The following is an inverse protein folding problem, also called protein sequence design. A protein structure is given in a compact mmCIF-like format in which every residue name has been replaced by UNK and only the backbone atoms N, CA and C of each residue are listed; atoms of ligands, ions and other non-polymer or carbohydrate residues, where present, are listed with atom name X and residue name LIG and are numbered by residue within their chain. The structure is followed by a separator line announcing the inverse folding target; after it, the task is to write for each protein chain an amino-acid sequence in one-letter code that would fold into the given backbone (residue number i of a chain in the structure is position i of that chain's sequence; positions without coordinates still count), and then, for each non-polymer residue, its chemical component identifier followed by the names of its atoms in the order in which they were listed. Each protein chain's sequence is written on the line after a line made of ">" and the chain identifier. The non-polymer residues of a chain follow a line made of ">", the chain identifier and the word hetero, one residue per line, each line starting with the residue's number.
data_IF_620283175924
#
_entry.id   IF_620283175924
#
_cell.length_a   1.000
_cell.length_b   1.000
_cell.length_c   1.000
_cell.angle_alpha   90.00
_cell.angle_beta   90.00
_cell.angle_gamma   90.00
#
_symmetry.space_group_name_H-M   'P 1'
#
loop_
_entity.id
_entity.type
_entity.pdbx_description
1 polymer ?
#
# COMPACT_ATOMS: atom_id res chain seq x y z
N UNK A 1 4.49 3.67 -13.75
CA UNK A 1 3.39 4.71 -13.77
C UNK A 1 3.02 5.09 -13.55
N UNK A 2 2.41 5.82 -12.17
CA UNK A 2 1.31 5.76 -10.45
C UNK A 2 0.39 7.09 -10.95
N UNK A 3 -0.76 6.47 -11.57
CA UNK A 3 -1.63 7.14 -11.50
C UNK A 3 -2.35 8.05 -10.43
N UNK A 4 -2.39 9.50 -10.69
CA UNK A 4 -2.58 10.19 -9.98
C UNK A 4 -4.05 10.28 -9.58
N UNK A 5 -5.03 10.24 -8.30
CA UNK A 5 -6.09 10.45 -8.21
C UNK A 5 -6.47 11.74 -7.77
N UNK A 6 -6.81 12.96 -8.56
CA UNK A 6 -7.72 14.34 -8.21
C UNK A 6 -8.57 13.84 -7.37
N UNK A 7 -8.53 14.66 -5.75
CA UNK A 7 -9.76 14.85 -5.36
C UNK A 7 -10.12 16.25 -5.76
N UNK A 8 -11.56 16.19 -6.64
CA UNK A 8 -12.18 17.60 -6.87
C UNK A 8 -12.92 17.61 -5.35
N UNK A 9 -12.84 19.02 -4.90
CA UNK A 9 -14.02 19.52 -3.63
C UNK A 9 -14.84 19.69 -4.47
N UNK A 10 -16.03 19.41 -4.28
CA UNK A 10 -17.66 19.82 -5.23
C UNK A 10 -18.31 20.85 -4.36
N UNK A 11 -17.99 22.07 -3.65
CA UNK A 11 -18.49 22.86 -3.04
C UNK A 11 -20.29 23.15 -3.73
N UNK A 12 -21.14 22.58 -2.98
CA UNK A 12 -22.53 22.83 -3.66
C UNK A 12 -23.59 23.64 -2.51
N UNK A 13 -24.39 24.57 -2.47
CA UNK A 13 -24.99 25.51 -1.97
C UNK A 13 -26.15 24.68 -1.10
N UNK A 14 -26.24 25.37 -0.03
CA UNK A 14 -27.52 24.78 0.76
C UNK A 14 -28.38 26.24 0.31
N UNK A 15 -30.03 26.03 -0.18
CA UNK A 15 -30.71 26.56 -0.07
C UNK A 15 -31.73 27.07 1.11
N UNK A 16 -31.84 27.64 1.98
CA UNK A 16 -32.96 27.94 2.59
C UNK A 16 -34.35 28.12 2.06
N UNK A 17 -35.28 27.70 2.68
CA UNK A 17 -36.81 28.28 3.12
C UNK A 17 -37.82 26.68 3.30
N UNK A 18 -38.63 27.67 4.47
CA UNK A 18 -39.85 26.81 4.52
C UNK A 18 -40.02 26.01 5.89
N UNK A 19 -40.02 26.77 6.78
CA UNK A 19 -41.29 26.58 8.11
C UNK A 19 -42.77 25.96 7.96
N UNK A 20 -43.06 25.07 7.73
CA UNK A 20 -44.43 24.26 7.97
C UNK A 20 -44.57 23.70 9.54
N UNK A 21 -45.36 23.62 10.26
CA UNK A 21 -45.64 23.57 11.63
C UNK A 21 -45.71 21.88 11.75
N UNK A 22 -45.74 20.90 12.60
CA UNK A 22 -45.68 19.72 12.38
C UNK A 22 -47.28 19.08 12.86
N UNK A 23 -47.58 18.08 11.87
CA UNK A 23 -48.94 17.76 12.27
C UNK A 23 -48.36 16.55 13.47
N UNK A 24 -49.40 16.53 14.64
CA UNK A 24 -48.82 15.53 15.92
C UNK A 24 -48.79 14.49 15.62
N UNK A 25 -48.00 13.62 14.93
CA UNK A 25 -48.11 11.95 15.40
C UNK A 25 -46.98 12.07 16.69
N UNK A 26 -47.78 10.68 17.30
CA UNK A 26 -46.81 10.38 18.03
C UNK A 26 -44.88 10.00 17.58
N UNK A 27 -44.54 11.02 18.47
CA UNK A 27 -42.84 11.08 18.49
C UNK A 27 -42.27 9.22 18.41
N UNK A 28 -42.22 8.45 17.34
CA UNK A 28 -41.59 7.65 17.12
C UNK A 28 -39.89 8.10 17.48
N UNK A 29 -39.43 7.52 18.43
CA UNK A 29 -38.19 8.29 19.23
C UNK A 29 -37.16 7.66 18.06
N UNK A 30 -36.81 8.96 17.28
CA UNK A 30 -35.55 8.61 16.19
C UNK A 30 -34.46 8.43 16.55
N UNK A 31 -34.34 7.06 16.29
CA UNK A 31 -32.84 6.85 16.60
C UNK A 31 -32.29 5.67 15.59
N UNK A 32 -31.47 5.09 16.17
CA UNK A 32 -30.78 4.25 14.88
C UNK A 32 -31.33 2.86 14.96
N UNK A 33 -31.86 2.71 14.08
CA UNK A 33 -32.49 1.40 14.06
C UNK A 33 -34.24 0.95 14.45
N UNK A 34 -34.68 2.30 14.25
CA UNK A 34 -36.42 2.85 14.46
C UNK A 34 -36.65 2.75 13.05
N UNK A 35 -37.97 1.96 13.12
CA UNK A 35 -38.61 2.34 11.74
C UNK A 35 -39.19 3.79 11.24
N UNK A 36 -38.94 3.87 10.01
CA UNK A 36 -39.34 5.11 8.60
C UNK A 36 -39.85 4.68 7.59
N UNK A 37 -40.76 5.26 7.40
CA UNK A 37 -41.83 5.17 6.40
C UNK A 37 -41.27 6.04 4.94
N UNK A 38 -40.53 6.96 4.81
CA UNK A 38 -40.00 7.50 3.93
C UNK A 38 -38.58 7.86 3.49
N UNK A 39 -38.15 6.75 2.60
CA UNK A 39 -36.83 6.64 2.40
C UNK A 39 -36.08 7.83 1.95
N UNK A 40 -34.96 8.07 2.38
CA UNK A 40 -34.50 9.69 2.27
C UNK A 40 -34.59 10.82 3.03
N UNK A 41 -35.87 10.60 3.79
CA UNK A 41 -35.82 11.66 4.87
C UNK A 41 -35.12 12.48 5.96
N UNK A 42 -35.04 13.12 6.25
CA UNK A 42 -34.45 13.66 7.36
C UNK A 42 -34.42 14.43 8.27
N UNK A 43 -34.11 14.16 9.40
CA UNK A 43 -34.61 15.01 10.65
C UNK A 43 -33.21 14.76 11.53
N UNK A 44 -33.31 15.63 12.59
CA UNK A 44 -31.90 16.29 13.58
C UNK A 44 -32.93 16.06 15.24
N UNK A 45 -32.46 15.30 15.81
CA UNK A 45 -32.91 14.75 17.29
C UNK A 45 -31.50 15.00 18.12
N UNK A 46 -31.47 15.60 18.96
CA UNK A 46 -30.61 16.03 20.43
C UNK A 46 -29.15 16.29 20.02
N UNK A 47 -29.02 17.18 18.62
CA UNK A 47 -28.23 17.60 17.80
C UNK A 47 -27.63 16.58 17.06
N UNK A 48 -28.02 15.61 16.91
CA UNK A 48 -27.57 14.55 15.96
C UNK A 48 -28.59 14.40 14.69
N UNK A 49 -27.91 14.41 13.52
CA UNK A 49 -28.18 14.18 11.99
C UNK A 49 -29.03 12.70 11.85
N UNK A 50 -30.32 12.62 11.42
CA UNK A 50 -30.14 11.26 10.69
C UNK A 50 -30.73 11.41 9.56
N UNK A 51 -31.07 9.98 8.56
CA UNK A 51 -31.56 9.62 7.52
C UNK A 51 -32.51 8.24 7.88
N UNK A 52 -33.47 8.09 7.06
CA UNK A 52 -34.42 7.59 6.66
C UNK A 52 -33.79 5.87 5.50
N UNK A 53 -33.20 5.32 5.97
CA UNK A 53 -32.41 4.39 4.50
C UNK A 53 -32.67 3.14 5.46
N UNK A 54 -32.02 1.72 4.38
CA UNK A 54 -31.82 0.73 4.63
C UNK A 54 -30.52 0.87 5.04
N UNK A 55 -30.06 0.17 6.24
CA UNK A 55 -28.85 -0.25 6.75
C UNK A 55 -28.03 -1.32 6.26
N UNK A 56 -27.03 -0.82 5.41
CA UNK A 56 -25.64 -1.45 4.18
C UNK A 56 -25.65 -3.00 5.32
N UNK A 57 -25.10 -3.03 6.15
CA UNK A 57 -24.77 -3.64 7.38
C UNK A 57 -25.69 -4.64 7.60
N UNK A 58 -26.85 -4.97 7.17
CA UNK A 58 -27.72 -5.79 7.43
C UNK A 58 -28.48 -6.36 5.83
N UNK A 59 -28.55 -7.12 5.75
CA UNK A 59 -29.37 -8.40 4.08
C UNK A 59 -30.38 -8.63 4.79
N UNK A 60 -31.04 -7.79 3.24
CA UNK A 60 -32.42 -6.97 3.28
C UNK A 60 -33.35 -6.51 4.33
N UNK A 61 -32.35 -5.28 4.52
CA UNK A 61 -33.03 -4.36 5.61
C UNK A 61 -34.06 -3.72 4.98
N UNK A 62 -34.86 -3.49 6.46
CA UNK A 62 -35.98 -2.41 6.74
C UNK A 62 -35.95 -1.09 6.68
N UNK A 63 -36.28 -0.13 6.09
CA UNK A 63 -35.99 1.37 6.12
C UNK A 63 -36.44 1.55 7.64
N UNK A 64 -35.20 2.26 8.08
CA UNK A 64 -34.96 3.16 9.70
C UNK A 64 -34.29 4.46 9.81
N UNK A 65 -34.38 4.81 10.36
CA UNK A 65 -33.72 5.82 11.05
C UNK A 65 -32.20 6.01 11.03
N UNK A 66 -31.11 6.43 10.29
CA UNK A 66 -29.69 5.70 10.66
C UNK A 66 -29.01 7.23 11.01
N UNK A 67 -27.97 7.47 11.71
CA UNK A 67 -27.52 8.54 11.79
C UNK A 67 -26.03 8.77 10.76
N UNK A 68 -26.17 10.31 10.41
CA UNK A 68 -24.88 10.38 9.57
C UNK A 68 -23.82 9.71 9.58
N UNK A 69 -23.49 9.67 10.93
CA UNK A 69 -22.23 8.98 11.82
C UNK A 69 -22.06 7.29 11.25
N UNK A 70 -23.44 7.01 11.67
CA UNK A 70 -23.44 5.23 10.98
C UNK A 70 -23.41 5.10 9.13
N UNK A 71 -23.91 6.38 8.62
CA UNK A 71 -23.46 6.02 7.26
C UNK A 71 -22.38 6.12 6.47
N UNK A 72 -21.62 7.33 7.15
CA UNK A 72 -20.21 7.46 7.38
C UNK A 72 -19.50 6.27 7.36
N UNK A 73 -19.65 5.56 8.33
CA UNK A 73 -19.06 4.42 9.12
C UNK A 73 -19.30 3.31 8.26
N UNK A 74 -20.75 3.37 7.98
CA UNK A 74 -21.02 2.30 6.92
C UNK A 74 -20.35 2.10 5.09
N UNK A 75 -19.75 3.21 4.85
CA UNK A 75 -19.47 3.80 3.80
C UNK A 75 -17.72 3.25 4.10
N UNK A 76 -17.64 3.72 4.71
CA UNK A 76 -15.70 3.54 5.04
C UNK A 76 -15.73 2.15 5.13
N UNK A 77 -16.77 1.04 5.68
CA UNK A 77 -16.55 -0.15 5.93
C UNK A 77 -16.59 -0.92 4.12
N UNK A 78 -17.63 -0.23 3.52
CA UNK A 78 -17.70 -0.77 2.02
C UNK A 78 -16.64 -0.69 1.28
N UNK A 79 -15.83 0.84 1.49
CA UNK A 79 -14.49 1.50 0.82
C UNK A 79 -13.21 0.06 1.39
N UNK A 80 -12.92 -0.60 2.61
CA UNK A 80 -12.55 -1.13 2.46
C UNK A 80 -12.38 -2.59 2.45
N UNK A 81 -13.84 -2.87 2.61
CA UNK A 81 -14.08 -4.36 1.71
C UNK A 81 -14.04 -4.39 -0.07
N UNK A 82 -14.37 -3.03 -0.56
CA UNK A 82 -13.73 -2.98 -2.12
C UNK A 82 -12.13 -2.93 -1.81
N UNK A 83 -11.90 -2.42 -1.22
CA UNK A 83 -10.16 -2.74 -1.37
C UNK A 83 -9.70 -4.00 -1.04
N UNK A 84 -10.28 -4.99 -0.42
CA UNK A 84 -9.74 -6.33 0.00
C UNK A 84 -10.31 -6.80 -1.12
N UNK A 85 -11.38 -6.92 -1.87
CA UNK A 85 -11.56 -7.67 -2.84
C UNK A 85 -11.06 -7.26 -4.46
N UNK A 86 -10.16 -6.05 -3.83
CA UNK A 86 -9.59 -5.49 -5.11
C UNK A 86 -7.94 -6.03 -5.43
N UNK A 87 -7.75 -6.60 -4.13
CA UNK A 87 -7.09 -7.57 -4.51
C UNK A 87 -6.65 -8.51 -4.77
N UNK A 88 -7.13 -8.56 -6.47
CA UNK A 88 -6.47 -9.75 -7.52
C UNK A 88 -5.24 -9.52 -7.27
N UNK A 89 -4.72 -10.79 -8.10
CA UNK A 89 -3.44 -11.07 -8.19
C UNK A 89 -2.16 -11.24 -7.48
N UNK A 90 -2.32 -10.71 -6.09
CA UNK A 90 -1.74 -10.58 -4.82
C UNK A 90 -0.88 -12.13 -5.45
N UNK A 91 -1.07 -13.18 -5.46
CA UNK A 91 -0.28 -14.37 -5.59
C UNK A 91 0.98 -14.68 -7.01
N UNK A 92 0.01 -13.98 -7.93
CA UNK A 92 1.00 -13.82 -9.36
C UNK A 92 1.96 -12.52 -9.01
N UNK A 93 1.46 -11.40 -8.28
CA UNK A 93 2.50 -10.62 -8.31
C UNK A 93 3.36 -11.10 -7.27
N UNK A 94 3.21 -11.57 -6.22
CA UNK A 94 4.37 -12.07 -5.15
C UNK A 94 5.06 -12.91 -5.80
N UNK A 95 4.95 -14.33 -6.75
CA UNK A 95 5.58 -15.04 -7.48
C UNK A 95 6.42 -14.27 -8.64
N UNK A 96 5.73 -13.27 -9.49
CA UNK A 96 6.52 -12.38 -10.42
C UNK A 96 7.59 -11.63 -9.26
N UNK A 97 7.42 -11.16 -8.48
CA UNK A 97 8.56 -10.78 -7.36
C UNK A 97 9.69 -11.65 -6.88
N UNK A 98 9.29 -12.97 -6.44
CA UNK A 98 10.07 -13.87 -6.56
C UNK A 98 10.55 -14.31 -7.31
N UNK A 99 10.17 -14.53 -8.64
CA UNK A 99 11.47 -14.39 -9.74
C UNK A 99 12.81 -13.54 -10.03
N UNK A 100 12.04 -12.06 -9.60
CA UNK A 100 12.99 -11.23 -10.10
C UNK A 100 14.11 -11.21 -8.97
N UNK A 101 13.66 -11.27 -7.62
CA UNK A 101 14.32 -11.19 -6.42
C UNK A 101 15.66 -12.57 -6.47
N UNK A 102 15.10 -13.67 -6.91
CA UNK A 102 16.04 -14.85 -7.20
C UNK A 102 17.02 -14.54 -8.42
N UNK A 103 16.69 -13.58 -9.76
CA UNK A 103 17.71 -13.26 -10.63
C UNK A 103 18.12 -12.47 -9.97
N UNK A 104 17.87 -11.12 -9.48
CA UNK A 104 18.89 -10.15 -8.62
C UNK A 104 19.90 -10.59 -7.38
N UNK A 105 19.51 -11.14 -6.79
CA UNK A 105 20.29 -12.21 -6.07
C UNK A 105 21.60 -13.02 -6.39
N UNK A 106 21.24 -13.67 -7.72
CA UNK A 106 22.01 -14.37 -8.67
C UNK A 106 22.86 -13.74 -9.11
N UNK A 107 22.53 -12.37 -9.60
CA UNK A 107 23.56 -11.48 -10.53
C UNK A 107 24.18 -10.95 -9.21
N UNK A 108 23.64 -10.60 -8.21
CA UNK A 108 24.39 -9.93 -7.14
C UNK A 108 25.72 -10.86 -6.73
N UNK A 109 25.49 -12.14 -6.55
CA UNK A 109 26.41 -13.42 -6.31
C UNK A 109 27.66 -13.51 -7.37
N UNK A 110 27.27 -13.49 -8.96
CA UNK A 110 28.11 -13.50 -10.11
C UNK A 110 28.84 -11.99 -10.09
N UNK A 111 28.48 -11.23 -9.42
CA UNK A 111 29.36 -9.64 -9.68
C UNK A 111 29.99 -9.88 -8.46
N UNK A 112 29.79 -10.10 -7.17
CA UNK A 112 30.87 -10.29 -6.09
C UNK A 112 31.70 -11.72 -6.28
N UNK A 113 31.60 -12.39 -6.70
CA UNK A 113 32.63 -13.48 -7.44
C UNK A 113 33.52 -12.87 -8.47
N UNK A 114 33.15 -12.07 -9.45
CA UNK A 114 33.78 -11.43 -10.23
C UNK A 114 34.79 -10.78 -9.69
N UNK A 115 34.04 -9.69 -8.89
CA UNK A 115 35.30 -8.54 -8.19
C UNK A 115 36.23 -9.23 -7.29
N UNK A 116 36.06 -10.00 -6.81
CA UNK A 116 36.87 -11.26 -5.80
C UNK A 116 38.08 -11.21 -6.69
N UNK A 117 37.72 -12.23 -7.80
CA UNK A 117 38.95 -12.76 -9.00
C UNK A 117 39.50 -11.60 -9.42
N UNK A 118 38.92 -10.25 -9.52
CA UNK A 118 39.61 -9.12 -9.85
C UNK A 118 40.33 -8.41 -9.30
N UNK A 119 40.04 -8.43 -7.59
CA UNK A 119 41.06 -8.17 -7.08
C UNK A 119 42.24 -9.07 -6.86
N UNK A 120 41.70 -10.45 -6.84
CA UNK A 120 43.19 -11.39 -6.69
C UNK A 120 44.19 -11.04 -7.77
N UNK A 121 43.63 -10.83 -8.92
CA UNK A 121 44.40 -10.76 -9.86
C UNK A 121 44.98 -9.60 -9.54
N UNK A 122 44.19 -8.53 -9.43
CA UNK A 122 45.13 -7.16 -9.32
C UNK A 122 46.55 -7.56 -8.30
N UNK A 123 46.15 -8.07 -7.33
CA UNK A 123 47.21 -8.48 -5.89
C UNK A 123 48.38 -9.25 -6.46
N UNK A 124 47.92 -10.77 -7.95
CA UNK A 124 49.05 -11.36 -7.95
C UNK A 124 49.85 -10.75 -9.30
N UNK A 125 49.36 -9.91 -9.79
CA UNK A 125 50.09 -8.88 -11.11
C UNK A 125 51.16 -8.14 -10.09
N UNK A 126 50.67 -6.91 -9.58
CA UNK A 126 51.36 -6.26 -8.65
C UNK A 126 52.87 -7.10 -7.83
N UNK A 127 52.91 -8.46 -7.18
CA UNK A 127 53.77 -9.07 -7.18
C UNK A 127 54.71 -9.50 -8.00
N UNK A 128 54.05 -10.10 -9.25
CA UNK A 128 54.96 -10.35 -10.27
C UNK A 128 55.80 -8.90 -11.09
N UNK A 129 54.91 -7.84 -10.73
CA UNK A 129 55.71 -6.40 -10.92
C UNK A 129 56.93 -6.33 -10.25
N UNK A 130 56.83 -6.74 -9.09
CA UNK A 130 57.46 -6.33 -7.96
C UNK A 130 58.71 -6.94 -8.14
N UNK A 131 58.69 -8.35 -8.32
CA UNK A 131 59.51 -9.71 -8.47
C UNK A 131 60.52 -9.51 -9.92
N UNK A 132 60.12 -9.14 -11.00
CA UNK A 132 60.48 -8.80 -12.35
C UNK A 132 60.98 -7.83 -12.39
N UNK A 133 62.38 -8.23 -13.01
CA UNK A 133 63.86 -7.58 -13.23
C UNK A 133 64.02 -6.44 -14.76
N UNK A 134 62.62 -7.13 -15.45
CA UNK A 134 62.21 -6.95 -16.78
C UNK A 134 61.70 -5.91 -17.17
N UNK A 135 62.33 -4.42 -17.66
CA UNK A 135 61.48 -2.98 -17.65
C UNK A 135 60.30 -3.41 -18.52
N UNK A 136 60.42 -3.91 -19.66
CA UNK A 136 59.86 -4.15 -20.62
C UNK A 136 57.56 -5.39 -19.74
N UNK A 137 58.74 -6.19 -19.05
CA UNK A 137 57.57 -6.88 -18.58
C UNK A 137 56.80 -5.95 -17.29
N UNK A 138 57.22 -5.30 -16.31
CA UNK A 138 56.99 -4.35 -15.52
C UNK A 138 55.77 -3.39 -16.38
N UNK A 139 56.30 -2.81 -17.44
CA UNK A 139 55.13 -2.12 -18.30
C UNK A 139 54.01 -3.04 -18.53
N UNK A 140 53.98 -3.90 -19.00
CA UNK A 140 52.96 -4.61 -19.48
C UNK A 140 51.88 -4.84 -18.55
N UNK A 141 52.68 -5.78 -17.40
CA UNK A 141 52.17 -5.13 -15.99
C UNK A 141 51.00 -4.14 -15.30
N UNK A 142 52.14 -2.89 -15.44
CA UNK A 142 51.36 -1.67 -15.15
C UNK A 142 49.88 -1.80 -15.67
N UNK A 143 50.16 -1.43 -16.83
CA UNK A 143 48.92 -1.08 -17.62
C UNK A 143 47.71 -2.65 -17.54
N UNK A 144 48.04 -3.85 -17.17
CA UNK A 144 47.02 -4.89 -17.39
C UNK A 144 46.62 -4.40 -15.60
N UNK A 145 47.60 -4.28 -14.66
CA UNK A 145 46.75 -3.47 -13.00
C UNK A 145 45.82 -2.45 -13.24
N UNK A 146 46.66 -1.56 -14.43
CA UNK A 146 45.75 -0.10 -14.09
C UNK A 146 44.39 -0.57 -15.22
N UNK A 147 44.27 -1.27 -15.93
CA UNK A 147 42.66 -1.77 -16.57
C UNK A 147 42.05 -2.96 -15.46
N UNK A 148 42.33 -3.40 -14.82
CA UNK A 148 42.19 -4.50 -13.18
C UNK A 148 41.48 -3.33 -12.44
N UNK A 149 42.24 -2.21 -12.20
CA UNK A 149 41.21 -1.46 -11.29
C UNK A 149 40.20 -1.04 -11.57
N UNK A 150 40.42 -0.33 -12.63
CA UNK A 150 39.26 0.21 -13.36
C UNK A 150 38.17 -0.54 -13.58
N UNK A 151 38.22 -2.19 -13.66
CA UNK A 151 37.36 -3.07 -13.14
C UNK A 151 36.44 -3.69 -11.74
N UNK A 152 37.60 -3.27 -11.42
CA UNK A 152 37.34 -3.69 -9.96
C UNK A 152 36.22 -2.30 -9.33
N UNK A 153 36.32 -0.89 -10.10
CA UNK A 153 35.62 0.35 -9.41
C UNK A 153 34.26 -0.19 -9.83
N UNK A 154 34.56 -0.60 -11.41
CA UNK A 154 33.12 -0.76 -12.27
C UNK A 154 32.31 -1.91 -11.65
N UNK A 155 32.86 -3.12 -11.18
CA UNK A 155 31.89 -4.23 -10.78
C UNK A 155 31.73 -3.87 -8.95
N UNK A 156 32.51 -2.89 -8.23
CA UNK A 156 31.96 -3.00 -7.10
C UNK A 156 30.91 -1.72 -6.83
N UNK A 157 30.89 -0.72 -7.83
CA UNK A 157 29.72 -0.04 -7.83
C UNK A 157 28.66 -0.83 -8.48
N UNK A 158 28.91 -1.77 -9.10
CA UNK A 158 28.17 -2.38 -10.17
C UNK A 158 27.47 -3.54 -8.40
N UNK A 159 27.89 -4.39 -8.10
CA UNK A 159 27.78 -4.62 -6.85
C UNK A 159 26.71 -4.16 -5.44
N UNK A 160 27.41 -2.53 -4.94
CA UNK A 160 26.80 -2.26 -4.43
C UNK A 160 25.02 -1.48 -4.80
N UNK A 161 24.95 -1.53 -6.54
CA UNK A 161 23.93 -1.10 -6.62
C UNK A 161 22.79 -2.45 -7.00
N UNK A 162 23.43 -3.35 -6.95
CA UNK A 162 22.47 -4.88 -7.14
C UNK A 162 22.27 -5.29 -5.33
N UNK A 163 22.79 -4.78 -4.46
CA UNK A 163 22.98 -4.71 -2.91
C UNK A 163 21.45 -4.18 -2.79
N UNK A 164 21.47 -2.67 -3.37
CA UNK A 164 20.45 -1.77 -2.85
C UNK A 164 19.07 -2.54 -3.19
N UNK A 165 18.85 -3.16 -4.62
CA UNK A 165 18.32 -3.78 -5.33
C UNK A 165 17.61 -5.16 -5.12
N UNK A 166 18.54 -5.89 -4.37
CA UNK A 166 18.04 -6.77 -3.53
C UNK A 166 17.11 -6.49 -2.36
N UNK A 167 17.53 -5.49 -1.11
CA UNK A 167 17.23 -4.95 -0.55
C UNK A 167 15.34 -4.43 -0.73
N UNK A 168 15.72 -3.35 -1.65
CA UNK A 168 14.32 -2.86 -1.89
C UNK A 168 13.04 -4.42 -2.39
N UNK A 169 13.36 -5.06 -3.36
CA UNK A 169 12.83 -6.03 -3.72
C UNK A 169 12.40 -7.25 -2.53
N UNK A 170 13.41 -7.57 -1.51
CA UNK A 170 13.00 -7.75 0.21
C UNK A 170 11.77 -7.19 0.49
N UNK A 171 11.99 -5.79 0.40
CA UNK A 171 11.16 -4.86 1.24
C UNK A 171 9.44 -4.84 0.55
N UNK A 172 9.71 -5.05 -0.83
CA UNK A 172 8.43 -5.43 -1.22
C UNK A 172 7.24 -6.25 -1.32
N UNK A 173 8.34 -7.68 -1.37
CA UNK A 173 7.81 -8.35 -0.58
C UNK A 173 7.13 -8.32 0.23
N UNK A 174 7.60 -8.25 1.44
CA UNK A 174 7.45 -8.23 2.74
C UNK A 174 6.04 -6.96 3.50
N UNK A 175 5.61 -6.23 2.21
CA UNK A 175 4.71 -5.17 1.87
C UNK A 175 3.31 -6.31 1.04
N UNK A 176 3.85 -6.87 0.09
CA UNK A 176 2.98 -7.43 -0.42
C UNK A 176 2.30 -8.53 0.23
N UNK A 177 2.81 -9.14 1.14
CA UNK A 177 2.92 -10.30 1.65
C UNK A 177 1.91 -10.11 3.09
N UNK A 178 1.73 -8.84 3.61
CA UNK A 178 1.09 -8.34 4.51
C UNK A 178 0.13 -7.71 4.34
N UNK A 179 -0.02 -7.21 2.90
CA UNK A 179 -1.24 -6.21 2.49
C UNK A 179 -2.35 -6.87 3.13
N UNK A 180 -2.40 -8.27 2.17
CA UNK A 180 -4.08 -8.88 2.57
C UNK A 180 -4.90 -8.99 3.75
N UNK A 181 -3.77 -9.60 5.02
CA UNK A 181 -4.24 -9.51 6.19
C UNK A 181 -4.47 -8.11 6.75
N UNK A 182 -3.50 -6.87 6.38
CA UNK A 182 -4.32 -5.78 6.74
C UNK A 182 -5.23 -4.82 6.81
N UNK A 183 -5.34 -5.03 4.97
CA UNK A 183 -7.11 -4.78 4.56
C UNK A 183 -7.75 -5.48 5.16
N UNK A 184 -7.78 -6.92 5.48
CA UNK A 184 -8.88 -7.45 6.14
C UNK A 184 -9.07 -7.33 7.53
N UNK A 185 -7.69 -6.96 8.17
CA UNK A 185 -8.51 -6.72 9.75
C UNK A 185 -8.64 -4.74 9.56
N UNK A 186 -8.93 -3.97 8.60
CA UNK A 186 -9.07 -2.76 8.27
C UNK A 186 -10.56 -2.76 8.47
N UNK A 187 -11.09 -4.31 7.57
CA UNK A 187 -12.30 -4.01 7.03
C UNK A 187 -12.97 -4.81 8.21
N UNK A 188 -12.40 -5.34 8.87
CA UNK A 188 -12.72 -5.68 10.02
C UNK A 188 -13.27 -4.88 11.03
N UNK A 189 -12.07 -4.27 11.57
CA UNK A 189 -12.53 -2.83 12.55
C UNK A 189 -13.34 -1.99 11.78
N UNK A 190 -13.53 -1.67 10.68
CA UNK A 190 -14.14 -0.66 10.03
C UNK A 190 -15.92 -1.09 10.04
N UNK A 191 -15.67 -2.33 10.15
CA UNK A 191 -17.08 -3.35 10.47
C UNK A 191 -17.44 -2.86 11.60
N UNK A 192 -16.73 -3.49 12.74
CA UNK A 192 -17.04 -3.10 13.81
C UNK A 192 -17.40 -1.83 14.44
N UNK A 193 -16.82 -0.50 13.84
CA UNK A 193 -17.06 0.65 14.11
C UNK A 193 -18.28 0.85 13.79
N UNK A 194 -18.46 0.72 12.44
CA UNK A 194 -20.03 0.60 11.45
C UNK A 194 -21.18 0.20 12.89
N UNK A 195 -21.02 -1.11 12.66
CA UNK A 195 -21.52 -2.15 14.14
C UNK A 195 -22.66 -1.21 14.90
N UNK A 196 -21.22 -0.60 15.78
CA UNK A 196 -21.30 -0.20 17.48
C UNK A 196 -22.31 1.45 16.37
N UNK A 197 -21.54 1.93 16.07
CA UNK A 197 -22.26 3.32 15.67
C UNK A 197 -23.47 3.56 14.46
N UNK A 198 -23.88 2.36 14.24
CA UNK A 198 -25.48 1.89 13.50
C UNK A 198 -26.32 1.21 14.24
N UNK A 199 -25.94 0.59 15.82
CA UNK A 199 -26.87 -0.17 17.09
C UNK A 199 -27.08 1.18 17.78
N UNK A 200 -25.95 1.49 18.36
CA UNK A 200 -26.40 2.89 19.54
C UNK A 200 -26.40 3.80 19.06
N UNK A 201 -26.08 4.51 18.35
CA UNK A 201 -26.38 5.86 17.61
C UNK A 201 -25.58 6.74 18.99
N UNK A 202 -24.96 7.47 19.01
CA UNK A 202 -24.97 8.57 19.85
C UNK A 202 -25.98 9.35 20.51
#
# INVERSE_FOLDING_TARGET
>A
MFRKVSVALLTSLVVLTGVTAPAASAATKVSNGVACSKANSTTTVGGYKYRCAKNPLVKNAKLTWLSFECLTATKQWQTATKAQRDLVNVADQTAALDAEYVAATASLASTTAALEKARAQVTQFQAQMNASTNSAEKSKLAVAVSKLANAVLVLSGSRSKLQTQVSDLESKKALLQSAPEQLKANATDARASASLLCAKGF
#
